data_IF_991772001387
#
_entry.id   IF_991772001387
#
_cell.length_a   1.000
_cell.length_b   1.000
_cell.length_c   1.000
_cell.angle_alpha   90.00
_cell.angle_beta   90.00
_cell.angle_gamma   90.00
#
_symmetry.space_group_name_H-M   'P 1'
#
loop_
_entity.id
_entity.type
_entity.pdbx_description
1 polymer ?
#
# COMPACT_ATOMS: atom_id res chain seq x y z
N UNK A 1 12.30 -2.52 30.45
CA UNK A 1 11.18 -1.40 29.83
C UNK A 1 10.08 -0.73 30.56
N UNK A 2 8.99 -1.40 30.08
CA UNK A 2 7.25 -1.35 30.79
C UNK A 2 7.60 -1.34 32.65
N UNK A 3 8.41 -2.12 33.36
CA UNK A 3 8.26 -2.18 35.07
C UNK A 3 9.35 -0.93 35.29
N UNK A 4 10.30 -0.98 34.41
CA UNK A 4 11.56 0.20 34.90
C UNK A 4 10.66 1.69 34.50
N UNK A 5 10.20 1.99 33.38
CA UNK A 5 9.42 3.35 33.63
C UNK A 5 8.50 3.01 34.06
N UNK A 6 7.94 2.49 35.06
CA UNK A 6 6.65 2.41 36.03
C UNK A 6 5.15 1.96 35.47
N UNK A 7 5.09 1.55 34.07
CA UNK A 7 3.60 1.42 33.47
C UNK A 7 3.42 2.50 33.18
N UNK A 8 4.39 3.92 33.14
CA UNK A 8 3.81 5.11 32.55
C UNK A 8 4.43 5.71 31.26
N UNK A 9 3.69 6.60 30.44
CA UNK A 9 3.96 7.58 29.25
C UNK A 9 4.95 8.41 29.79
N UNK A 10 6.45 8.76 29.26
CA UNK A 10 7.41 9.41 29.50
C UNK A 10 7.39 10.53 29.35
N UNK A 11 6.60 10.97 28.21
CA UNK A 11 6.10 12.29 27.76
C UNK A 11 5.13 13.19 28.71
N UNK A 12 4.14 12.41 29.20
CA UNK A 12 2.41 13.16 29.81
C UNK A 12 1.87 12.36 31.35
N UNK A 13 3.08 11.32 31.54
CA UNK A 13 2.92 10.71 32.85
C UNK A 13 1.51 9.99 33.10
N UNK A 14 1.13 9.68 32.00
CA UNK A 14 -0.44 8.47 32.24
C UNK A 14 0.56 6.98 31.79
N UNK A 15 -0.84 6.65 32.96
CA UNK A 15 -0.51 5.39 33.54
C UNK A 15 -1.34 4.14 32.51
N UNK A 16 -0.24 2.93 32.20
CA UNK A 16 -0.75 1.74 31.53
C UNK A 16 -2.41 1.23 32.44
N UNK A 17 -2.22 0.44 31.59
CA UNK A 17 -3.27 -0.86 32.93
C UNK A 17 -2.70 -1.88 33.72
N UNK A 18 -1.25 -2.02 33.77
CA UNK A 18 -0.98 -2.41 34.72
C UNK A 18 -0.70 -1.84 35.82
N UNK A 19 -0.66 -0.45 36.09
CA UNK A 19 -0.92 0.72 37.41
C UNK A 19 -1.99 1.18 36.81
N UNK A 20 -3.40 0.75 36.94
CA UNK A 20 -4.73 0.93 36.80
C UNK A 20 -4.88 2.54 36.07
N UNK A 21 -4.55 2.55 34.72
CA UNK A 21 -4.20 3.62 34.00
C UNK A 21 -5.26 2.95 32.96
N UNK A 22 -5.58 3.68 31.67
CA UNK A 22 -5.96 3.60 30.43
C UNK A 22 -5.33 3.76 29.10
N UNK A 23 -3.79 4.06 29.65
CA UNK A 23 -3.41 4.55 28.38
C UNK A 23 -2.79 3.28 27.88
N UNK A 24 -2.61 3.26 26.28
CA UNK A 24 -1.95 2.07 25.91
C UNK A 24 -0.71 2.86 25.41
N UNK A 25 0.62 2.04 26.07
CA UNK A 25 1.87 2.11 26.52
C UNK A 25 2.45 1.92 25.01
N UNK A 26 3.67 2.28 24.23
CA UNK A 26 4.39 1.68 23.33
C UNK A 26 5.68 2.06 23.59
N UNK A 27 6.51 1.35 23.17
CA UNK A 27 8.16 1.43 23.24
C UNK A 27 8.53 1.70 22.10
N UNK A 28 9.27 3.39 22.16
CA UNK A 28 9.76 4.03 21.22
C UNK A 28 10.92 4.35 20.86
N UNK A 29 12.00 4.14 19.75
CA UNK A 29 13.19 4.66 20.08
C UNK A 29 13.58 6.25 20.50
N UNK A 30 13.87 6.83 20.67
CA UNK A 30 14.52 8.19 21.03
C UNK A 30 15.49 8.92 19.74
N UNK A 31 16.65 8.11 19.40
CA UNK A 31 17.05 8.14 18.37
C UNK A 31 17.17 6.96 17.22
N UNK A 32 17.16 7.21 16.17
CA UNK A 32 16.68 5.96 14.92
C UNK A 32 18.23 5.57 14.77
N UNK A 33 19.88 6.13 14.90
CA UNK A 33 20.55 5.99 14.53
C UNK A 33 21.59 6.33 15.20
N UNK A 34 21.30 5.76 16.64
CA UNK A 34 22.88 6.15 17.61
C UNK A 34 24.20 5.71 17.28
N UNK A 35 24.69 6.82 17.19
CA UNK A 35 26.29 6.44 17.26
C UNK A 35 26.92 5.66 18.23
N UNK A 36 26.19 5.33 19.24
CA UNK A 36 27.02 5.01 20.73
C UNK A 36 26.63 4.30 21.61
N UNK A 37 24.85 3.87 20.94
CA UNK A 37 24.58 2.57 21.99
C UNK A 37 24.16 1.72 20.70
N UNK A 38 23.36 0.64 20.94
CA UNK A 38 22.25 -0.46 19.84
C UNK A 38 21.20 0.09 19.77
N UNK A 39 20.94 -0.02 18.97
CA UNK A 39 19.07 0.85 17.99
C UNK A 39 18.35 0.41 18.95
N UNK A 40 18.40 -0.56 19.41
CA UNK A 40 16.95 -1.40 20.79
C UNK A 40 17.92 -1.59 21.48
N UNK A 41 18.87 -0.71 22.37
CA UNK A 41 19.70 -0.51 23.51
C UNK A 41 18.09 -0.03 24.47
N UNK A 42 18.15 -0.40 25.79
CA UNK A 42 17.27 0.35 26.98
C UNK A 42 17.31 1.68 26.57
N UNK A 43 18.44 2.33 26.33
CA UNK A 43 19.31 3.79 26.49
C UNK A 43 18.45 4.44 25.58
N UNK A 44 18.38 3.78 24.55
CA UNK A 44 17.77 4.62 23.07
C UNK A 44 16.31 3.85 22.95
N UNK A 45 15.91 3.25 24.19
CA UNK A 45 14.69 3.18 23.75
C UNK A 45 13.43 4.22 25.23
N UNK A 46 12.30 4.43 24.68
CA UNK A 46 11.10 5.47 25.64
C UNK A 46 10.29 4.74 25.38
N UNK A 47 9.44 4.89 26.68
CA UNK A 47 7.89 4.46 26.62
C UNK A 47 6.76 5.90 26.81
N UNK A 48 5.99 5.65 25.55
CA UNK A 48 5.21 6.42 25.25
C UNK A 48 3.74 6.16 25.27
N UNK A 49 2.57 6.55 25.11
CA UNK A 49 1.28 6.29 24.92
C UNK A 49 0.98 6.62 24.04
N UNK A 50 -0.41 5.85 23.28
CA UNK A 50 -0.52 6.07 21.59
C UNK A 50 -0.94 7.87 21.46
N UNK A 51 -1.17 8.63 22.75
CA UNK A 51 -2.12 9.93 22.05
C UNK A 51 -0.42 10.60 22.05
N UNK A 52 0.54 10.91 22.81
CA UNK A 52 1.41 11.44 22.81
C UNK A 52 2.39 11.29 21.69
N UNK A 53 2.72 9.87 21.42
CA UNK A 53 3.02 9.12 20.29
C UNK A 53 2.42 9.80 18.81
N UNK A 54 1.16 9.73 18.88
CA UNK A 54 0.56 10.55 17.78
C UNK A 54 0.55 11.82 17.38
N UNK A 55 0.77 12.49 18.77
CA UNK A 55 1.19 13.84 18.46
C UNK A 55 2.47 14.66 18.24
N UNK A 56 3.82 13.49 18.79
CA UNK A 56 4.75 13.32 18.10
C UNK A 56 4.82 13.58 16.38
N UNK A 57 4.25 12.69 16.05
CA UNK A 57 4.05 12.47 14.74
C UNK A 57 3.51 13.92 14.03
N UNK A 58 2.34 14.43 14.27
CA UNK A 58 2.06 15.78 14.07
C UNK A 58 2.81 16.72 14.37
N UNK A 59 4.58 16.61 14.44
CA UNK A 59 5.58 17.61 14.89
C UNK A 59 5.96 17.77 13.29
N UNK A 60 6.04 16.76 12.71
CA UNK A 60 6.73 17.31 11.58
C UNK A 60 6.53 18.50 11.15
N UNK A 61 7.55 19.11 10.77
CA UNK A 61 6.90 20.72 10.12
C UNK A 61 7.99 20.27 8.93
N UNK A 62 7.49 21.48 7.52
CA UNK A 62 7.72 21.51 6.73
C UNK A 62 8.94 21.70 6.49
N UNK A 63 9.45 22.35 7.37
CA UNK A 63 11.05 22.79 6.99
C UNK A 63 12.59 21.90 7.33
N UNK A 64 11.56 20.59 7.99
CA UNK A 64 12.54 19.43 8.01
C UNK A 64 12.46 18.07 6.82
N UNK A 65 11.44 18.58 5.68
CA UNK A 65 11.37 17.94 4.66
C UNK A 65 13.00 18.04 3.72
N UNK A 66 13.74 16.91 3.37
CA UNK A 66 14.73 17.17 2.54
C UNK A 66 14.40 17.67 0.92
N UNK A 67 13.32 17.94 0.54
CA UNK A 67 12.63 18.70 -0.46
C UNK A 67 11.61 20.05 -0.64
N UNK A 68 11.97 20.71 -1.06
CA UNK A 68 11.24 22.39 -1.15
C UNK A 68 9.55 21.60 -1.03
N UNK A 69 9.24 21.89 -0.57
CA UNK A 69 7.33 22.01 0.39
C UNK A 69 6.91 23.10 0.30
N UNK A 70 5.84 23.85 -0.26
CA UNK A 70 5.25 24.70 -0.24
C UNK A 70 4.40 24.69 0.55
N UNK A 71 3.46 26.06 0.55
CA UNK A 71 2.24 26.58 1.26
C UNK A 71 1.23 25.73 0.69
N UNK A 72 1.15 25.78 -0.44
CA UNK A 72 -0.16 24.87 -1.57
C UNK A 72 0.21 23.29 -1.04
N UNK A 73 1.39 22.72 -1.11
CA UNK A 73 1.57 21.32 -0.49
C UNK A 73 0.84 20.89 -0.42
N UNK A 74 0.74 21.37 1.23
CA UNK A 74 0.39 21.87 2.93
C UNK A 74 -1.00 21.17 2.69
N UNK A 75 -1.44 22.02 2.21
CA UNK A 75 -3.13 21.73 1.62
C UNK A 75 -3.59 20.64 1.62
N UNK A 76 -2.44 19.58 0.80
CA UNK A 76 -2.82 18.32 0.27
C UNK A 76 -1.80 17.33 1.25
N UNK A 77 -0.67 17.70 1.42
CA UNK A 77 0.07 16.81 2.56
C UNK A 77 -0.56 16.72 3.94
N UNK A 78 -0.25 15.68 4.48
CA UNK A 78 -0.07 15.52 5.99
C UNK A 78 1.23 15.21 6.70
N UNK A 79 1.10 15.23 7.93
CA UNK A 79 2.42 15.32 8.63
C UNK A 79 3.05 14.40 8.40
N UNK A 80 2.24 12.87 8.74
CA UNK A 80 3.16 11.93 7.84
C UNK A 80 3.37 11.56 6.50
N UNK A 81 3.35 12.31 5.70
CA UNK A 81 4.20 12.24 4.44
C UNK A 81 5.53 13.46 4.41
N UNK A 82 5.62 14.30 4.80
CA UNK A 82 7.08 15.11 5.69
C UNK A 82 7.86 13.57 5.80
N UNK A 83 7.42 12.92 6.95
CA UNK A 83 7.87 11.69 7.60
C UNK A 83 8.57 10.73 6.55
N UNK A 84 7.52 10.79 5.70
CA UNK A 84 7.70 9.74 4.56
C UNK A 84 9.20 10.11 3.81
N UNK A 85 9.34 11.52 3.36
CA UNK A 85 10.26 12.21 2.67
C UNK A 85 11.79 11.54 3.48
N UNK A 86 11.49 12.16 4.67
CA UNK A 86 12.81 12.34 5.45
C UNK A 86 13.38 10.17 5.41
N UNK A 87 12.50 9.28 5.41
CA UNK A 87 12.64 7.96 5.51
C UNK A 87 13.52 7.50 4.13
N UNK A 88 12.51 8.00 3.09
CA UNK A 88 13.43 8.33 1.55
C UNK A 88 14.80 8.57 1.81
N UNK A 89 14.66 9.92 1.90
CA UNK A 89 16.02 10.59 1.94
C UNK A 89 17.03 10.30 2.56
N UNK A 90 16.89 9.44 3.92
CA UNK A 90 17.78 9.02 4.72
C UNK A 90 18.05 7.20 4.47
N UNK A 91 17.63 6.77 4.32
CA UNK A 91 17.54 5.27 4.14
C UNK A 91 17.92 4.99 2.24
N UNK A 92 17.30 5.88 1.67
CA UNK A 92 17.05 5.26 0.15
C UNK A 92 15.85 4.97 -0.25
N UNK A 93 15.94 4.40 -1.82
CA UNK A 93 14.49 3.43 -2.07
C UNK A 93 14.07 2.45 -1.55
N UNK A 94 13.79 2.04 -1.02
CA UNK A 94 12.35 1.07 -0.06
C UNK A 94 11.30 0.60 -0.73
N UNK A 95 10.67 -1.08 -0.29
CA UNK A 95 9.47 -1.36 -0.53
C UNK A 95 8.67 -0.72 0.55
N UNK A 96 7.28 -0.70 0.11
CA UNK A 96 6.53 0.23 1.02
C UNK A 96 6.18 -0.82 2.04
N UNK A 97 6.65 -1.90 2.70
CA UNK A 97 6.80 -2.32 3.76
C UNK A 97 7.97 -2.30 4.98
N UNK A 98 9.34 -1.91 4.14
CA UNK A 98 10.20 -0.96 4.85
C UNK A 98 10.16 -0.09 5.12
N UNK A 99 9.57 0.79 4.17
CA UNK A 99 9.25 2.07 4.46
C UNK A 99 8.16 2.40 5.95
N UNK A 100 7.58 1.23 5.99
CA UNK A 100 6.45 1.31 6.91
C UNK A 100 6.34 0.96 8.46
N UNK A 101 7.71 0.30 8.22
CA UNK A 101 8.75 0.12 9.51
C UNK A 101 9.28 0.83 10.16
N UNK A 102 10.07 1.37 9.06
CA UNK A 102 10.60 3.02 9.29
C UNK A 102 9.58 3.76 9.84
N UNK A 103 8.70 3.77 9.41
CA UNK A 103 7.70 5.16 10.24
C UNK A 103 7.79 5.34 11.61
N UNK A 104 8.32 6.13 12.62
CA UNK A 104 7.96 6.25 14.02
C UNK A 104 6.40 6.51 13.81
N UNK A 105 5.39 6.84 13.10
CA UNK A 105 4.04 6.49 13.03
C UNK A 105 3.51 4.80 12.82
N UNK A 106 2.50 4.03 13.77
CA UNK A 106 1.94 2.75 13.54
C UNK A 106 0.99 3.42 12.18
N UNK A 107 1.34 3.37 11.04
CA UNK A 107 0.63 3.11 9.91
C UNK A 107 0.57 1.76 9.17
N UNK A 108 -0.40 1.10 8.91
CA UNK A 108 -0.36 -0.09 7.67
C UNK A 108 0.13 -0.31 6.95
N UNK A 109 1.01 -0.80 5.97
CA UNK A 109 1.21 -0.82 4.63
C UNK A 109 0.61 -0.12 3.49
N UNK A 110 -0.96 -0.46 3.55
CA UNK A 110 -1.99 0.03 2.72
C UNK A 110 -1.61 1.36 3.04
N UNK A 111 -1.92 2.45 4.50
CA UNK A 111 -2.18 3.45 4.30
C UNK A 111 -0.78 4.22 4.07
N UNK A 112 0.15 3.41 4.02
CA UNK A 112 1.43 4.17 3.24
C UNK A 112 2.01 4.50 1.84
N UNK A 113 1.46 2.94 1.66
CA UNK A 113 1.22 2.51 0.06
C UNK A 113 0.34 4.29 -0.54
N UNK A 114 -0.71 4.05 0.52
CA UNK A 114 -2.01 5.49 -0.47
C UNK A 114 -1.64 7.07 -0.40
N UNK A 115 -0.29 7.23 0.62
CA UNK A 115 0.13 8.18 0.96
C UNK A 115 1.17 8.45 -0.22
N UNK A 116 2.11 7.59 -0.56
CA UNK A 116 3.53 7.42 -1.42
C UNK A 116 2.72 7.69 -2.84
N UNK A 117 1.40 6.99 -2.85
CA UNK A 117 0.36 7.70 -4.29
C UNK A 117 0.31 8.78 -4.52
N UNK A 118 -0.26 9.42 -3.15
CA UNK A 118 -0.02 10.89 -2.96
C UNK A 118 1.24 11.93 -3.04
N UNK A 119 1.90 11.78 -2.49
CA UNK A 119 3.36 12.02 -2.65
C UNK A 119 3.93 12.37 -4.07
N UNK A 120 3.89 11.24 -4.93
CA UNK A 120 4.42 10.89 -6.17
C UNK A 120 3.00 11.60 -7.17
N UNK A 121 2.00 11.49 -6.79
CA UNK A 121 1.04 12.02 -7.99
C UNK A 121 0.73 13.97 -7.54
N UNK A 122 1.86 14.38 -6.79
CA UNK A 122 1.49 15.70 -5.59
C UNK A 122 1.52 17.04 -7.03
N UNK A 123 2.42 17.08 -8.03
CA UNK A 123 2.41 17.60 -9.19
C UNK A 123 0.88 17.64 -9.88
N UNK A 124 0.36 16.60 -9.98
CA UNK A 124 -0.72 16.37 -10.96
C UNK A 124 -1.96 17.32 -10.10
N UNK A 125 -1.84 17.46 -8.50
CA UNK A 125 -2.84 17.83 -7.91
C UNK A 125 -2.92 19.33 -7.38
N UNK A 126 -1.65 19.37 -7.62
CA UNK A 126 -1.13 21.50 -6.85
C UNK A 126 -1.08 21.76 -8.06
N UNK A 127 -1.69 22.82 -8.47
CA UNK A 127 -1.87 23.65 -9.97
C UNK A 127 -0.09 23.97 -10.06
N UNK A 128 0.33 24.70 -8.82
CA UNK A 128 2.06 25.66 -8.68
C UNK A 128 2.88 24.73 -8.66
N UNK A 129 3.06 23.55 -8.61
CA UNK A 129 3.87 22.10 -8.72
C UNK A 129 3.97 21.57 -9.61
N UNK A 130 5.28 22.15 -10.23
CA UNK A 130 5.68 21.62 -11.65
C UNK A 130 6.24 19.97 -12.09
N UNK A 131 6.77 19.95 -10.60
CA UNK A 131 7.93 18.90 -10.12
C UNK A 131 7.31 17.35 -9.29
N UNK A 132 7.50 16.38 -9.87
CA UNK A 132 6.98 15.03 -9.00
C UNK A 132 8.20 14.76 -7.78
N UNK A 133 7.96 14.70 -6.43
CA UNK A 133 9.07 14.55 -5.46
C UNK A 133 9.32 12.83 -5.21
N UNK A 134 8.38 12.50 -5.01
CA UNK A 134 8.44 10.56 -4.74
C UNK A 134 8.12 10.04 -6.49
N UNK A 135 9.04 9.24 -6.91
CA UNK A 135 8.45 7.99 -7.54
C UNK A 135 8.67 6.76 -7.37
N UNK A 136 8.49 5.08 -7.93
CA UNK A 136 8.55 4.27 -7.90
C UNK A 136 9.58 3.65 -9.21
N UNK A 137 10.16 2.91 -9.02
CA UNK A 137 11.02 2.34 -9.87
C UNK A 137 10.21 1.03 -10.58
N UNK A 138 9.94 0.79 -11.21
CA UNK A 138 9.16 0.06 -12.30
C UNK A 138 9.88 -1.46 -12.24
N UNK A 139 11.21 -1.93 -12.41
CA UNK A 139 11.61 -3.05 -12.80
C UNK A 139 11.77 -3.16 -10.68
N UNK A 140 12.21 -2.78 -9.57
CA UNK A 140 12.64 -2.75 -8.30
C UNK A 140 11.18 -3.16 -7.70
N UNK A 141 10.56 -2.15 -8.14
CA UNK A 141 9.05 -1.80 -7.08
C UNK A 141 9.42 -0.75 -5.73
N UNK A 142 10.31 -0.67 -5.84
CA UNK A 142 10.84 0.24 -4.64
C UNK A 142 10.73 2.01 -4.69
N UNK A 143 10.55 2.53 -3.82
CA UNK A 143 10.01 4.20 -3.47
C UNK A 143 11.01 4.87 -3.17
N UNK A 144 11.46 6.18 -4.13
CA UNK A 144 12.61 6.78 -3.64
C UNK A 144 11.99 8.58 -3.97
N UNK A 145 13.00 9.26 -3.61
CA UNK A 145 13.11 10.42 -4.68
C UNK A 145 13.25 9.99 -6.06
N UNK A 146 12.51 11.19 -6.79
CA UNK A 146 13.02 11.22 -8.14
C UNK A 146 14.08 11.06 -8.76
N UNK A 147 14.90 11.53 -7.53
CA UNK A 147 16.84 11.27 -8.15
C UNK A 147 17.38 10.04 -7.73
N UNK A 148 16.92 9.17 -6.67
CA UNK A 148 17.03 8.08 -6.68
C UNK A 148 16.47 6.82 -7.51
N UNK A 149 15.29 7.09 -8.18
CA UNK A 149 14.68 6.17 -8.84
C UNK A 149 15.48 6.45 -10.27
N UNK A 150 15.60 5.00 -10.97
CA UNK A 150 16.15 4.71 -12.67
C UNK A 150 15.02 4.65 -13.27
N UNK A 151 14.26 4.04 -13.28
CA UNK A 151 12.87 3.88 -13.72
C UNK A 151 11.87 3.82 -13.68
N UNK A 152 11.67 5.04 -13.62
CA UNK A 152 9.96 5.78 -13.61
C UNK A 152 8.53 4.34 -13.77
N UNK A 153 8.07 4.41 -12.90
CA UNK A 153 6.44 3.88 -13.13
C UNK A 153 5.72 4.94 -13.65
N UNK A 154 5.99 6.12 -13.61
CA UNK A 154 4.59 6.99 -13.89
C UNK A 154 5.16 6.96 -15.71
N UNK A 155 3.94 7.35 -16.06
CA UNK A 155 3.55 7.43 -17.90
C UNK A 155 3.88 5.64 -18.39
N UNK A 156 4.39 5.12 -17.48
CA UNK A 156 4.93 3.55 -17.88
C UNK A 156 3.82 2.35 -18.12
N UNK A 157 3.83 2.34 -19.47
CA UNK A 157 2.67 1.16 -19.78
C UNK A 157 2.90 -0.20 -19.65
N UNK A 158 2.17 -0.85 -18.61
CA UNK A 158 2.21 -2.21 -18.24
C UNK A 158 2.39 -3.47 -19.31
N UNK A 159 3.15 -4.61 -18.86
CA UNK A 159 3.26 -5.64 -20.19
C UNK A 159 1.38 -6.47 -19.33
N UNK A 160 1.70 -6.28 -18.13
CA UNK A 160 1.00 -7.01 -17.24
C UNK A 160 -1.01 -6.90 -17.61
N UNK A 161 -1.60 -7.64 -18.51
CA UNK A 161 -2.78 -7.14 -18.79
C UNK A 161 -4.03 -6.69 -17.55
N UNK A 162 -3.85 -7.27 -16.35
CA UNK A 162 -4.16 -7.13 -15.70
C UNK A 162 -4.30 -5.59 -14.89
N UNK A 163 -2.94 -5.00 -14.78
CA UNK A 163 -2.46 -3.89 -14.27
C UNK A 163 -2.62 -3.07 -15.38
N UNK A 164 -2.32 -3.19 -16.72
CA UNK A 164 -3.30 -2.53 -18.09
C UNK A 164 -4.19 -1.45 -17.88
N UNK A 165 -5.51 -3.16 -17.30
CA UNK A 165 -6.38 -2.60 -17.39
C UNK A 165 -6.71 -1.99 -16.45
N UNK A 166 -6.36 -2.03 -14.94
CA UNK A 166 -6.21 -1.56 -13.62
C UNK A 166 -5.88 0.49 -13.84
N UNK A 167 -4.95 0.34 -14.41
CA UNK A 167 -4.21 1.86 -15.11
C UNK A 167 -5.29 2.59 -15.72
N UNK A 168 -5.53 1.88 -17.00
CA UNK A 168 -7.37 2.60 -17.88
C UNK A 168 -8.32 2.65 -17.24
N UNK A 169 -8.81 2.13 -16.25
CA UNK A 169 -9.91 2.67 -15.39
C UNK A 169 -9.63 3.78 -14.75
N UNK A 170 -8.59 3.73 -13.71
CA UNK A 170 -7.96 4.18 -13.10
C UNK A 170 -8.15 5.87 -13.52
N UNK A 171 -7.25 5.89 -14.70
CA UNK A 171 -7.34 6.96 -15.48
C UNK A 171 -8.42 7.97 -16.31
N UNK A 172 -9.15 6.65 -16.25
CA UNK A 172 -10.67 6.89 -17.28
C UNK A 172 -11.73 7.71 -15.86
N UNK A 173 -11.53 7.49 -14.18
CA UNK A 173 -12.34 7.86 -13.21
C UNK A 173 -11.51 9.06 -13.04
N UNK A 174 -10.21 9.18 -13.30
CA UNK A 174 -9.69 10.92 -13.17
C UNK A 174 -10.40 11.89 -14.02
N UNK A 175 -10.19 11.20 -15.32
CA UNK A 175 -10.56 12.10 -16.74
C UNK A 175 -12.04 12.71 -16.02
N UNK A 176 -13.12 11.73 -15.93
CA UNK A 176 -14.36 11.55 -16.18
C UNK A 176 -14.85 12.97 -14.47
N UNK A 177 -13.79 12.89 -13.14
CA UNK A 177 -14.34 13.73 -12.35
C UNK A 177 -13.25 14.95 -12.73
N UNK A 178 -12.37 15.02 -13.41
CA UNK A 178 -12.25 16.51 -13.56
C UNK A 178 -12.66 17.20 -14.74
N UNK A 179 -13.69 16.49 -15.77
CA UNK A 179 -14.09 16.98 -16.79
C UNK A 179 -15.79 17.39 -15.74
N UNK A 180 -15.61 16.94 -14.49
CA UNK A 180 -17.23 17.43 -13.19
C UNK A 180 -18.04 16.81 -13.50
N UNK A 181 -18.10 15.26 -14.17
CA UNK A 181 -18.82 14.08 -13.83
C UNK A 181 -19.17 13.72 -12.18
N UNK A 182 -21.05 13.70 -12.23
CA UNK A 182 -21.00 13.59 -10.76
C UNK A 182 -20.10 12.38 -10.29
N UNK A 183 -19.87 12.27 -9.22
CA UNK A 183 -18.95 10.89 -8.72
C UNK A 183 -19.80 9.92 -8.06
N UNK A 184 -21.16 10.10 -7.91
CA UNK A 184 -22.20 8.99 -7.78
C UNK A 184 -22.79 8.10 -9.28
N UNK A 185 -22.23 9.23 -10.56
CA UNK A 185 -22.40 8.59 -11.82
C UNK A 185 -21.50 8.22 -12.10
N UNK A 186 -20.00 8.45 -11.81
CA UNK A 186 -19.20 7.67 -11.87
C UNK A 186 -19.01 6.29 -11.18
N UNK A 187 -19.51 6.32 -9.76
CA UNK A 187 -19.78 4.87 -8.96
C UNK A 187 -20.55 4.02 -9.68
N UNK A 188 -21.49 4.26 -10.46
CA UNK A 188 -22.66 3.31 -10.94
C UNK A 188 -22.29 3.10 -11.94
N UNK A 189 -21.82 4.14 -13.11
CA UNK A 189 -20.76 3.68 -14.19
C UNK A 189 -19.88 2.49 -14.18
N UNK A 190 -18.86 2.43 -13.13
CA UNK A 190 -17.80 1.80 -13.01
C UNK A 190 -18.26 0.85 -11.98
N UNK A 191 -19.46 0.40 -11.34
CA UNK A 191 -19.85 -0.66 -10.53
C UNK A 191 -18.98 -0.31 -9.38
N UNK A 192 -18.16 0.30 -8.88
CA UNK A 192 -17.29 0.49 -7.42
C UNK A 192 -17.80 1.24 -6.61
N UNK A 193 -17.16 1.25 -5.53
CA UNK A 193 -17.53 2.23 -3.83
C UNK A 193 -16.99 3.55 -3.99
N UNK A 194 -17.35 4.27 -3.54
CA UNK A 194 -17.10 5.70 -3.25
C UNK A 194 -15.91 5.33 -2.59
N UNK A 195 -15.49 4.56 -1.78
CA UNK A 195 -13.87 4.76 -1.21
C UNK A 195 -12.79 4.12 -2.70
N UNK A 196 -13.21 3.07 -3.12
CA UNK A 196 -12.87 2.77 -4.54
C UNK A 196 -12.30 3.84 -5.20
N UNK A 197 -13.25 5.12 -5.30
CA UNK A 197 -13.03 6.36 -6.55
C UNK A 197 -12.03 7.10 -5.70
N UNK A 198 -11.91 7.49 -4.84
CA UNK A 198 -10.33 8.16 -4.00
C UNK A 198 -9.22 7.53 -4.58
N UNK A 199 -9.11 5.64 -4.62
CA UNK A 199 -8.11 5.28 -4.07
C UNK A 199 -7.63 5.29 -6.09
N UNK A 200 -8.54 5.26 -6.59
CA UNK A 200 -8.63 5.17 -7.98
C UNK A 200 -7.94 6.69 -8.82
N UNK A 201 -8.66 7.71 -8.55
CA UNK A 201 -7.74 8.96 -8.39
C UNK A 201 -6.42 9.17 -7.59
N UNK A 202 -5.81 8.82 -6.94
CA UNK A 202 -4.70 8.74 -5.95
C UNK A 202 -3.72 8.36 -7.41
N UNK A 203 -4.30 6.70 -7.17
CA UNK A 203 -2.93 5.84 -8.55
C UNK A 203 -3.40 6.74 -9.58
N UNK A 204 -4.29 7.03 -10.42
CA UNK A 204 -3.97 7.66 -11.54
C UNK A 204 -3.26 9.33 -11.51
N UNK A 205 -3.28 9.96 -10.66
CA UNK A 205 -2.50 11.46 -10.36
C UNK A 205 -1.54 10.64 -9.76
N UNK A 206 -0.70 9.49 -9.44
CA UNK A 206 0.52 9.33 -9.71
C UNK A 206 0.83 8.68 -10.60
N UNK A 207 0.41 7.89 -11.08
CA UNK A 207 1.32 6.71 -12.28
C UNK A 207 0.82 7.70 -14.00
N UNK A 208 -0.23 8.71 -14.10
CA UNK A 208 -0.43 9.37 -15.48
C UNK A 208 -0.37 8.71 -16.42
N UNK A 209 -1.20 7.82 -16.32
CA UNK A 209 -1.18 6.96 -16.97
C UNK A 209 -1.78 7.46 -18.74
N UNK A 210 -1.03 7.21 -20.18
CA UNK A 210 -1.27 7.79 -21.62
C UNK A 210 -2.27 6.78 -21.72
N UNK A 211 -3.64 6.97 -21.53
CA UNK A 211 -4.80 6.49 -22.08
C UNK A 211 -5.28 6.96 -23.64
N UNK A 212 -4.38 8.50 -23.76
CA UNK A 212 -4.58 8.84 -25.61
C UNK A 212 -3.63 8.23 -26.23
N UNK A 213 -2.44 7.69 -25.52
CA UNK A 213 -1.44 6.16 -26.40
C UNK A 213 -2.56 5.22 -27.53
N UNK A 214 -3.79 5.12 -26.26
CA UNK A 214 -4.48 3.71 -26.82
C UNK A 214 -5.78 4.36 -27.45
N UNK A 215 -5.47 4.68 -28.69
CA UNK A 215 -6.61 5.25 -29.99
C UNK A 215 -8.31 4.92 -29.59
N UNK A 216 -9.07 5.41 -29.97
CA UNK A 216 -10.24 5.11 -29.51
C UNK A 216 -10.77 3.77 -30.59
N UNK A 217 -10.41 2.83 -29.85
CA UNK A 217 -10.30 1.24 -30.41
C UNK A 217 -9.46 0.40 -30.25
N UNK A 218 -8.85 0.65 -29.49
CA UNK A 218 -7.46 -0.91 -29.18
C UNK A 218 -6.24 -0.72 -29.57
N UNK A 219 -5.83 -0.30 -30.80
CA UNK A 219 -5.25 0.08 -31.48
C UNK A 219 -3.92 1.01 -30.86
N UNK A 220 -2.55 0.69 -31.10
CA UNK A 220 -1.87 1.79 -30.82
C UNK A 220 -1.85 3.27 -32.02
N UNK A 221 -1.77 4.03 -31.35
CA UNK A 221 -1.72 5.51 -32.83
C UNK A 221 -0.59 5.15 -33.41
N UNK A 222 -0.25 5.93 -34.72
CA UNK A 222 0.16 5.12 -35.33
C UNK A 222 1.73 6.03 -35.41
N UNK A 223 1.46 7.41 -34.61
CA UNK A 223 2.81 7.46 -34.17
C UNK A 223 3.62 6.73 -33.35
N UNK A 224 3.97 5.51 -32.92
CA UNK A 224 4.88 4.91 -32.19
C UNK A 224 5.11 3.62 -33.35
N UNK A 225 4.94 3.69 -34.90
CA UNK A 225 4.73 2.33 -35.58
C UNK A 225 5.80 3.07 -36.51
N UNK A 226 7.24 3.66 -36.14
CA UNK A 226 8.51 3.83 -37.13
C UNK A 226 9.35 2.82 -36.96
N UNK A 227 9.56 1.73 -38.06
CA UNK A 227 10.60 0.89 -38.01
C UNK A 227 10.77 -0.60 -37.90
N UNK A 228 9.75 -1.39 -37.74
CA UNK A 228 9.87 -2.49 -39.14
C UNK A 228 8.88 -3.46 -39.32
N UNK A 229 9.22 -3.38 -40.44
CA UNK A 229 8.95 -4.90 -41.42
C UNK A 229 7.74 -6.09 -40.87
N UNK A 230 6.82 -5.71 -41.89
CA UNK A 230 5.92 -6.18 -42.77
C UNK A 230 4.74 -7.33 -42.84
N UNK A 231 3.81 -6.79 -43.52
CA UNK A 231 2.46 -7.43 -44.24
C UNK A 231 2.16 -8.67 -43.44
N UNK A 232 0.47 -8.10 -42.73
CA UNK A 232 -0.38 -9.32 -42.87
C UNK A 232 -1.59 -8.89 -43.03
N UNK A 233 -2.72 -9.90 -44.04
CA UNK A 233 -3.37 -9.65 -44.77
C UNK A 233 -4.41 -9.40 -43.79
N UNK A 234 -5.75 -8.80 -44.92
CA UNK A 234 -7.08 -8.48 -43.57
C UNK A 234 -7.89 -9.97 -44.29
N UNK A 235 -8.29 -10.17 -42.72
CA UNK A 235 -9.57 -11.14 -42.35
C UNK A 235 -10.12 -10.66 -41.52
N UNK A 236 -11.45 -10.28 -41.89
CA UNK A 236 -12.87 -9.85 -41.08
C UNK A 236 -13.28 -11.06 -40.60
N UNK A 237 -13.55 -11.19 -39.20
CA UNK A 237 -14.67 -11.90 -38.30
C UNK A 237 -14.53 -11.19 -37.09
N UNK A 238 -16.26 -10.33 -36.94
CA UNK A 238 -16.67 -10.38 -36.17
C UNK A 238 -17.09 -11.35 -34.94
N UNK A 239 -16.31 -11.88 -34.22
CA UNK A 239 -17.42 -12.61 -33.17
C UNK A 239 -17.23 -12.19 -31.68
N UNK A 240 -18.15 -11.89 -31.19
CA UNK A 240 -18.67 -10.83 -29.98
C UNK A 240 -18.54 -12.32 -28.64
N UNK A 241 -17.37 -12.19 -27.91
CA UNK A 241 -17.38 -13.52 -26.83
C UNK A 241 -17.34 -12.80 -25.99
N UNK A 242 -19.16 -13.45 -25.39
CA UNK A 242 -19.68 -13.33 -24.12
C UNK A 242 -18.47 -14.05 -23.17
N UNK A 243 -18.41 -12.77 -21.67
CA UNK A 243 -17.63 -12.61 -20.60
C UNK A 243 -19.00 -13.97 -19.40
N UNK A 244 -18.30 -14.85 -19.18
CA UNK A 244 -18.87 -15.60 -18.06
C UNK A 244 -18.14 -16.36 -17.29
N UNK A 245 -18.33 -16.02 -16.33
CA UNK A 245 -17.33 -16.24 -14.60
C UNK A 245 -15.87 -15.91 -14.37
N UNK A 246 -15.93 -15.40 -13.30
CA UNK A 246 -15.06 -14.46 -12.65
C UNK A 246 -15.33 -14.93 -11.33
N UNK A 247 -15.06 -15.76 -10.37
CA UNK A 247 -15.22 -15.85 -9.00
C UNK A 247 -14.40 -14.81 -8.28
N UNK A 248 -15.50 -14.55 -7.11
CA UNK A 248 -14.78 -13.17 -6.45
C UNK A 248 -14.10 -13.84 -5.54
N UNK A 249 -12.20 -13.16 -5.72
CA UNK A 249 -11.43 -13.20 -5.34
C UNK A 249 -11.60 -11.88 -4.54
N UNK A 250 -11.52 -11.91 -2.95
CA UNK A 250 -11.68 -10.82 -2.38
C UNK A 250 -10.94 -9.43 -2.20
N UNK A 251 -12.25 -8.59 -2.67
CA UNK A 251 -11.85 -6.84 -2.81
C UNK A 251 -11.04 -6.73 -2.27
N UNK A 252 -9.73 -6.42 -2.31
CA UNK A 252 -8.56 -5.53 -2.16
C UNK A 252 -9.04 -4.39 -2.70
N UNK A 253 -9.36 -3.28 -2.08
CA UNK A 253 -10.05 -2.08 -2.55
C UNK A 253 -8.95 -0.76 -2.29
N UNK A 254 -7.60 -1.87 -2.45
CA UNK A 254 -6.12 -1.03 -2.90
C UNK A 254 -5.75 -1.16 -4.24
N UNK A 255 -5.97 -2.44 -5.29
CA UNK A 255 -5.86 -2.61 -6.38
C UNK A 255 -4.44 -3.81 -5.91
N UNK A 256 -4.10 -4.41 -7.12
CA UNK A 256 -3.08 -5.82 -6.93
C UNK A 256 -2.11 -4.96 -6.58
N UNK A 257 -1.43 -5.41 -5.92
CA UNK A 257 0.00 -5.29 -5.20
C UNK A 257 1.14 -6.21 -6.88
N UNK A 258 1.49 -5.05 -7.12
CA UNK A 258 2.58 -4.50 -8.19
C UNK A 258 3.68 -5.88 -7.56
N UNK A 259 3.69 -7.05 -8.50
CA UNK A 259 5.04 -7.87 -8.61
C UNK A 259 5.62 -7.78 -9.40
N UNK A 260 6.82 -7.00 -9.43
CA UNK A 260 8.05 -7.05 -10.51
C UNK A 260 8.64 -7.17 -10.05
N UNK A 261 9.85 -8.23 -10.24
CA UNK A 261 10.98 -9.37 -9.93
C UNK A 261 10.41 -10.12 -9.23
N UNK A 262 11.46 -11.01 -8.99
CA UNK A 262 11.37 -12.60 -8.49
C UNK A 262 10.47 -12.11 -7.01
N UNK A 263 9.59 -13.17 -6.92
CA UNK A 263 8.92 -13.55 -5.15
C UNK A 263 9.86 -14.00 -4.50
N UNK A 264 10.35 -13.25 -3.59
CA UNK A 264 11.14 -14.04 -2.13
C UNK A 264 10.02 -14.67 -1.60
N UNK A 265 10.34 -16.07 -1.52
CA UNK A 265 9.93 -17.33 -0.26
C UNK A 265 9.25 -16.35 1.01
N UNK A 266 8.05 -16.36 0.90
CA UNK A 266 7.53 -15.92 2.35
C UNK A 266 8.53 -16.81 3.70
N UNK A 267 9.20 -15.98 3.90
CA UNK A 267 10.34 -16.57 5.17
C UNK A 267 9.72 -16.58 6.80
N UNK A 268 8.64 -17.31 6.67
CA UNK A 268 8.15 -18.03 7.77
C UNK A 268 9.66 -19.01 8.91
N UNK A 269 10.16 -18.00 9.59
CA UNK A 269 11.06 -18.38 10.42
C UNK A 269 10.65 -18.95 11.20
N UNK A 270 10.91 -20.52 11.19
CA UNK A 270 10.64 -21.41 12.17
C UNK A 270 11.48 -21.10 13.54
N UNK A 271 11.62 -20.56 14.38
CA UNK A 271 12.75 -20.90 15.33
C UNK A 271 11.80 -21.79 16.57
N UNK A 272 12.96 -23.17 16.64
CA UNK A 272 12.78 -24.04 17.00
C UNK A 272 14.37 -23.80 18.53
N UNK A 273 13.58 -24.02 19.54
CA UNK A 273 14.66 -24.52 20.19
C UNK A 273 13.73 -24.78 21.36
N UNK A 274 13.81 -25.93 22.06
CA UNK A 274 13.16 -26.48 23.15
C UNK A 274 13.55 -26.02 24.38
N UNK A 275 12.83 -25.89 25.37
CA UNK A 275 12.36 -26.26 26.68
C UNK A 275 12.56 -25.76 28.24
N UNK A 276 11.19 -25.51 28.88
CA UNK A 276 11.06 -26.35 29.74
C UNK A 276 9.58 -25.74 30.84
N UNK A 277 8.72 -26.76 31.83
CA UNK A 277 7.67 -26.72 31.54
C UNK A 277 7.25 -25.77 32.58
N UNK A 278 5.77 -25.10 32.44
CA UNK A 278 4.93 -25.71 33.54
C UNK A 278 3.46 -25.06 32.76
N UNK A 279 2.21 -26.00 33.13
CA UNK A 279 1.24 -26.42 33.52
C UNK A 279 0.35 -25.33 33.77
N UNK A 280 -0.57 -24.69 32.86
CA UNK A 280 -2.17 -24.78 33.06
C UNK A 280 -2.72 -24.05 31.40
N UNK A 281 -3.99 -25.16 31.33
CA UNK A 281 -5.57 -25.14 31.08
C UNK A 281 -5.85 -24.57 29.73
N UNK A 282 -6.31 -24.90 28.91
CA UNK A 282 -6.71 -24.71 28.12
C UNK A 282 -7.30 -25.91 27.29
N UNK A 283 -9.18 -26.48 28.31
CA UNK A 283 -10.01 -27.51 27.27
C UNK A 283 -10.69 -27.11 26.09
N UNK A 284 -10.54 -25.61 25.56
CA UNK A 284 -11.60 -25.17 24.96
C UNK A 284 -11.42 -24.98 22.71
N UNK A 285 -10.30 -25.24 22.65
CA UNK A 285 -9.57 -25.26 21.27
C UNK A 285 -9.78 -26.67 20.27
N UNK A 286 -9.49 -27.70 21.06
CA UNK A 286 -9.58 -28.86 20.51
C UNK A 286 -10.78 -29.56 20.33
N UNK A 287 -12.27 -28.70 20.84
CA UNK A 287 -13.70 -29.20 20.04
C UNK A 287 -13.88 -28.16 18.75
N UNK A 288 -13.56 -27.41 18.85
CA UNK A 288 -13.80 -26.58 17.61
C UNK A 288 -12.92 -27.16 16.07
N UNK A 289 -12.21 -27.37 16.61
CA UNK A 289 -11.30 -28.26 15.63
C UNK A 289 -12.13 -29.08 14.89
N UNK A 290 -12.43 -30.51 16.01
CA UNK A 290 -12.96 -31.73 15.55
C UNK A 290 -14.13 -31.07 14.43
N UNK A 291 -15.16 -29.92 15.26
CA UNK A 291 -16.77 -29.86 14.54
C UNK A 291 -16.22 -29.20 13.49
N UNK A 292 -15.71 -28.73 12.96
CA UNK A 292 -14.78 -28.27 11.45
C UNK A 292 -14.40 -29.02 10.90
N UNK A 293 -13.59 -30.09 11.14
CA UNK A 293 -13.15 -30.86 10.13
C UNK A 293 -14.08 -31.72 10.10
N UNK A 294 -15.16 -32.04 10.88
CA UNK A 294 -16.85 -33.24 10.59
C UNK A 294 -17.38 -32.50 9.43
N UNK A 295 -17.70 -31.22 10.06
CA UNK A 295 -18.23 -30.24 9.00
C UNK A 295 -17.61 -30.11 7.22
N UNK A 296 -16.51 -30.01 7.12
CA UNK A 296 -15.29 -29.97 6.04
C UNK A 296 -15.22 -31.80 5.21
N UNK A 297 -15.96 -32.87 6.23
CA UNK A 297 -15.55 -34.25 5.57
C UNK A 297 -17.20 -34.35 4.60
N UNK A 298 -18.11 -33.47 5.90
CA UNK A 298 -19.83 -33.72 5.33
C UNK A 298 -19.41 -33.38 4.17
N UNK A 299 -19.13 -31.89 3.20
CA UNK A 299 -19.12 -30.81 2.58
C UNK A 299 -18.56 -31.90 1.32
N UNK A 300 -17.54 -32.63 1.32
CA UNK A 300 -16.60 -33.22 0.58
C UNK A 300 -17.01 -34.46 0.54
N UNK A 301 -18.01 -35.18 1.13
CA UNK A 301 -18.67 -36.05 0.52
C UNK A 301 -20.39 -35.63 -0.20
N UNK A 302 -20.60 -34.81 0.26
CA UNK A 302 -21.66 -34.11 -0.35
C UNK A 302 -21.45 -33.97 -1.94
N UNK A 303 -19.89 -33.14 -2.30
CA UNK A 303 -19.85 -33.27 -3.44
C UNK A 303 -19.54 -34.14 -4.17
N UNK A 304 -18.80 -35.72 -3.76
CA UNK A 304 -18.54 -36.15 -4.56
C UNK A 304 -19.66 -37.41 -4.85
N UNK A 305 -20.89 -37.16 -3.92
CA UNK A 305 -21.94 -37.77 -4.08
C UNK A 305 -22.83 -36.62 -5.44
N UNK A 306 -22.70 -35.89 -5.87
CA UNK A 306 -23.38 -34.61 -6.14
C UNK A 306 -22.57 -35.46 -7.96
N UNK A 307 -21.05 -35.55 -8.04
CA UNK A 307 -20.41 -35.97 -8.87
C UNK A 307 -20.10 -37.38 -9.88
N UNK A 308 -20.85 -38.04 -8.86
CA UNK A 308 -20.93 -39.39 -8.54
C UNK A 308 -22.49 -39.67 -9.55
N UNK A 309 -23.26 -38.82 -9.40
CA UNK A 309 -24.88 -38.85 -10.22
C UNK A 309 -25.01 -38.05 -11.04
N UNK A 310 -23.96 -37.59 -11.87
CA UNK A 310 -23.73 -36.98 -13.28
C UNK A 310 -23.20 -38.13 -14.29
#
# INVERSE_FOLDING_TARGET
MMEEYGHKCQLCGRCGPEENGLAKLHAHHIERNPEDVDEHDMENLTLICRACHSWHHQQSEPEDAPVDITEEDLTVLLPQDIEILQVLADDGPGRTGDIAGELTADLSVSAVRERLWVLMGLDNRVESRDRQIVDKDVETGEWGLTEQVENSARGHIPDDQQLLLQRMEDEQVRRALERGCNRNDVIDAFGITRRTTFNKMKRAYAYDFPLDAFGRGGRPSEATRSEQDTQVTESESDEQQRLDDVTEEESSDLGRTETWGTPEPDSDEQTARNGDQRDKRSVAEDSVSEELRTHLQQAINSLQEINSAL
#
